data_IF_786511911450
#
_entry.id   IF_786511911450
#
_cell.length_a   1.000
_cell.length_b   1.000
_cell.length_c   1.000
_cell.angle_alpha   90.00
_cell.angle_beta   90.00
_cell.angle_gamma   90.00
#
_symmetry.space_group_name_H-M   'P 1'
#
loop_
_entity.id
_entity.type
_entity.pdbx_description
1 polymer ?
#
# COMPACT_ATOMS: atom_id res chain seq x y z
N UNK A 1 9.15 -17.89 -7.21
CA UNK A 1 8.60 -16.69 -6.52
C UNK A 1 8.40 -16.37 -5.44
N UNK A 2 9.31 -15.53 -4.96
CA UNK A 2 9.00 -15.21 -3.10
C UNK A 2 7.17 -14.65 -3.37
N UNK A 3 6.31 -14.41 -2.38
CA UNK A 3 5.39 -13.99 -2.36
C UNK A 3 4.95 -12.56 -2.19
N UNK A 4 6.65 -11.45 -2.11
CA UNK A 4 6.83 -10.43 -2.63
C UNK A 4 6.95 -9.82 -3.87
N UNK A 5 7.47 -11.32 -5.13
CA UNK A 5 7.39 -10.78 -5.79
C UNK A 5 6.27 -11.26 -6.91
N UNK A 6 5.54 -12.13 -6.29
CA UNK A 6 4.12 -12.26 -6.72
C UNK A 6 3.45 -11.40 -6.37
N UNK A 7 3.19 -10.34 -5.07
CA UNK A 7 3.02 -9.09 -5.12
C UNK A 7 3.18 -8.07 -5.89
N UNK A 8 4.43 -7.65 -6.03
CA UNK A 8 4.86 -7.01 -7.23
C UNK A 8 4.40 -6.94 -8.90
N UNK A 9 4.51 -8.31 -8.89
CA UNK A 9 3.85 -8.46 -10.26
C UNK A 9 2.63 -8.16 -10.42
N UNK A 10 1.55 -8.69 -9.29
CA UNK A 10 0.09 -8.16 -9.28
C UNK A 10 0.05 -6.95 -9.12
N UNK A 11 0.57 -6.44 -8.28
CA UNK A 11 0.50 -4.60 -8.28
C UNK A 11 0.61 -4.08 -9.59
N UNK A 12 2.22 -4.27 -10.33
CA UNK A 12 2.50 -3.54 -11.50
C UNK A 12 1.00 -4.14 -12.81
N UNK A 13 0.46 -4.96 -12.17
CA UNK A 13 -0.31 -5.68 -13.68
C UNK A 13 -1.76 -4.91 -13.68
N UNK A 14 -1.92 -4.55 -12.23
CA UNK A 14 -2.96 -3.91 -11.65
C UNK A 14 -3.46 -2.62 -12.30
N UNK A 15 -2.02 -1.88 -12.91
CA UNK A 15 -1.72 -0.61 -13.46
C UNK A 15 -2.22 -0.21 -15.00
N UNK A 16 -1.90 -1.43 -15.18
CA UNK A 16 -1.69 -1.88 -16.89
C UNK A 16 -2.99 -1.53 -17.74
N UNK A 17 -2.83 -0.39 -18.45
CA UNK A 17 -4.13 -0.04 -19.25
C UNK A 17 -5.45 0.98 -18.58
N UNK A 18 -4.55 1.21 -17.26
CA UNK A 18 -5.13 2.57 -16.51
C UNK A 18 -4.57 3.93 -16.27
N UNK A 19 -3.09 3.28 -17.19
CA UNK A 19 -2.44 4.82 -17.02
C UNK A 19 -2.92 6.21 -16.38
N UNK A 20 -3.78 7.16 -17.05
CA UNK A 20 -3.89 8.20 -16.91
C UNK A 20 -4.73 8.76 -15.16
N UNK A 21 -5.27 7.73 -15.17
CA UNK A 21 -5.92 7.71 -13.80
C UNK A 21 -5.25 7.66 -12.72
N UNK A 22 -4.59 6.09 -12.99
CA UNK A 22 -3.74 5.72 -11.58
C UNK A 22 -2.39 6.91 -11.77
N UNK A 23 -1.91 7.09 -12.57
CA UNK A 23 -0.51 8.54 -12.42
C UNK A 23 -1.01 9.61 -11.57
N UNK A 24 -2.09 10.23 -12.04
CA UNK A 24 -2.74 11.08 -11.47
C UNK A 24 -2.72 11.01 -10.00
N UNK A 25 -3.90 9.49 -9.69
CA UNK A 25 -4.20 9.33 -8.27
C UNK A 25 -2.59 9.36 -7.70
N UNK A 26 -1.92 8.29 -7.89
CA UNK A 26 -0.57 7.66 -7.13
C UNK A 26 0.78 9.26 -7.34
N UNK A 27 0.43 10.24 -8.33
CA UNK A 27 1.16 11.24 -7.91
C UNK A 27 0.96 12.15 -7.19
N UNK A 28 -0.19 12.18 -7.04
CA UNK A 28 -1.24 13.31 -5.92
C UNK A 28 -0.25 12.76 -4.73
N UNK A 29 -0.46 11.01 -4.63
CA UNK A 29 -0.84 10.54 -3.27
C UNK A 29 0.89 10.38 -3.09
N UNK A 30 2.11 10.71 -3.53
CA UNK A 30 3.15 10.55 -3.54
C UNK A 30 3.93 11.61 -3.77
N UNK A 31 3.56 12.95 -4.43
CA UNK A 31 3.29 13.93 -4.22
C UNK A 31 3.32 14.92 -2.51
N UNK A 32 2.37 14.37 -2.03
CA UNK A 32 1.77 14.27 -0.64
C UNK A 32 2.88 14.22 0.11
N UNK A 33 3.15 13.10 0.14
CA UNK A 33 4.74 12.18 0.92
C UNK A 33 5.65 13.46 0.43
N UNK A 34 6.30 13.46 -0.74
CA UNK A 34 7.36 14.19 -1.10
C UNK A 34 7.43 15.70 -0.13
N UNK A 35 6.18 16.05 -0.49
CA UNK A 35 6.27 17.70 0.03
C UNK A 35 6.22 18.11 1.52
N UNK A 36 6.26 16.84 2.41
CA UNK A 36 6.62 17.05 3.86
C UNK A 36 5.98 17.45 4.73
N UNK A 37 4.23 17.70 4.56
CA UNK A 37 3.66 18.18 5.63
C UNK A 37 3.04 16.57 6.16
N UNK A 38 3.35 16.93 7.64
CA UNK A 38 3.20 15.39 8.63
C UNK A 38 1.68 14.98 8.74
N UNK A 39 1.09 15.57 8.42
CA UNK A 39 -0.47 15.23 8.27
C UNK A 39 -1.25 14.62 7.26
N UNK A 40 -0.49 14.19 6.14
CA UNK A 40 -1.06 13.62 5.02
C UNK A 40 -0.37 12.66 4.75
N UNK A 41 0.33 11.60 5.92
CA UNK A 41 1.32 10.39 5.05
C UNK A 41 0.12 9.47 5.73
N UNK A 42 -1.09 9.88 6.66
CA UNK A 42 -1.68 8.38 6.83
C UNK A 42 -2.92 8.68 6.44
N UNK A 43 -2.97 9.98 5.08
CA UNK A 43 -3.84 9.49 4.28
C UNK A 43 -3.83 8.98 2.64
N UNK A 44 -1.97 9.59 2.21
CA UNK A 44 -1.67 8.26 1.78
C UNK A 44 -1.42 6.97 1.80
N UNK A 45 -1.46 6.51 3.67
CA UNK A 45 -1.36 5.11 3.71
C UNK A 45 -2.68 4.40 3.22
N UNK A 46 -3.72 5.21 3.75
CA UNK A 46 -4.80 4.86 3.75
C UNK A 46 -5.43 5.03 2.13
N UNK A 47 -5.10 6.01 1.45
CA UNK A 47 -5.28 5.31 -0.24
C UNK A 47 -4.45 4.26 -0.84
N UNK A 48 -3.85 4.21 -0.65
CA UNK A 48 -2.64 2.72 -1.06
C UNK A 48 -3.19 1.48 -0.76
N UNK A 49 -4.11 1.81 0.82
CA UNK A 49 -4.61 0.27 1.56
C UNK A 49 -5.65 -0.05 0.97
N UNK A 50 -6.64 1.17 0.66
CA UNK A 50 -7.97 1.25 -0.47
C UNK A 50 -7.66 0.23 -1.79
N UNK A 51 -6.77 1.33 -1.94
CA UNK A 51 -5.80 0.44 -3.79
C UNK A 51 -6.03 -0.85 -3.42
N UNK A 52 -4.88 -1.39 -3.01
CA UNK A 52 -4.46 -2.56 -2.90
C UNK A 52 -5.51 -3.48 -2.46
N UNK A 53 -6.25 -3.10 -1.73
CA UNK A 53 -7.38 -4.23 -1.38
C UNK A 53 -8.69 -3.90 -2.74
N UNK A 54 -8.54 -3.02 -3.24
CA UNK A 54 -9.69 -2.82 -4.40
C UNK A 54 -9.46 -3.59 -5.33
N UNK A 55 -8.13 -3.66 -5.89
CA UNK A 55 -7.16 -3.97 -7.36
C UNK A 55 -6.23 -4.86 -7.19
N UNK A 56 -5.55 -5.13 -6.29
CA UNK A 56 -4.60 -5.88 -6.08
C UNK A 56 -5.22 -7.51 -6.54
N UNK A 57 -5.17 -8.43 -7.05
CA UNK A 57 -6.33 -9.70 -6.72
C UNK A 57 -5.65 -10.38 -6.19
N UNK A 58 -6.06 -11.34 -4.95
CA UNK A 58 -5.28 -12.05 -3.81
C UNK A 58 -4.64 -11.50 -2.67
N UNK A 59 -4.85 -9.79 -2.72
CA UNK A 59 -4.04 -9.81 -1.68
C UNK A 59 -5.01 -8.38 -0.71
N UNK A 60 -4.68 -8.25 -0.18
CA UNK A 60 -5.30 -6.97 1.31
C UNK A 60 -4.28 -6.70 2.29
N UNK A 61 -4.73 -5.08 2.41
CA UNK A 61 -3.45 -4.18 3.18
C UNK A 61 -4.33 -4.07 4.21
N UNK A 62 -3.94 -3.65 5.03
CA UNK A 62 -3.86 -2.94 6.06
C UNK A 62 -3.06 -1.89 7.10
N UNK A 63 -3.54 -0.49 7.16
CA UNK A 63 -2.85 0.57 7.59
C UNK A 63 -2.98 0.27 9.10
N UNK A 64 -1.67 0.87 9.34
CA UNK A 64 -0.98 0.28 10.74
C UNK A 64 -0.74 1.68 11.65
N UNK A 65 -0.70 2.74 11.00
CA UNK A 65 -0.37 4.30 11.76
C UNK A 65 -1.50 4.59 13.14
N UNK A 66 -2.05 3.93 13.16
CA UNK A 66 -3.06 4.17 14.63
C UNK A 66 -3.47 3.40 15.80
N UNK A 67 -2.60 2.21 15.62
CA UNK A 67 -2.83 1.25 16.24
C UNK A 67 -1.29 0.54 17.46
N UNK A 68 -0.13 1.70 16.93
CA UNK A 68 0.63 1.73 18.21
C UNK A 68 1.13 2.86 18.68
N UNK A 69 0.57 3.62 19.61
CA UNK A 69 1.31 4.58 20.53
C UNK A 69 2.15 3.43 21.50
N UNK A 70 2.38 2.54 21.23
CA UNK A 70 2.92 1.37 22.19
C UNK A 70 3.74 0.61 21.42
N UNK A 71 4.82 0.49 21.00
CA UNK A 71 5.87 -0.39 20.63
C UNK A 71 6.87 -0.17 19.54
N UNK A 72 7.79 0.62 19.83
CA UNK A 72 9.23 1.04 19.37
C UNK A 72 10.10 0.06 18.95
N UNK A 73 9.65 -1.00 17.98
CA UNK A 73 10.59 -1.85 17.36
C UNK A 73 9.90 -2.24 15.44
N UNK A 74 9.10 -1.74 15.13
CA UNK A 74 9.00 -1.57 13.80
C UNK A 74 7.89 -0.80 13.00
N UNK A 75 8.33 0.61 13.01
CA UNK A 75 7.23 1.65 12.28
C UNK A 75 6.98 0.99 10.63
N UNK A 76 6.11 0.28 10.16
CA UNK A 76 5.49 -0.03 9.12
C UNK A 76 4.24 0.82 9.20
N UNK A 77 3.98 1.27 8.25
CA UNK A 77 2.93 2.24 7.91
C UNK A 77 1.58 1.30 7.66
N UNK A 78 2.20 0.62 6.62
CA UNK A 78 1.04 -0.85 6.30
C UNK A 78 1.67 -2.16 5.90
N UNK A 79 0.42 -3.01 6.14
CA UNK A 79 1.17 -4.35 6.31
C UNK A 79 -0.17 -5.15 5.15
N UNK A 80 0.65 -5.85 4.03
CA UNK A 80 0.13 -6.68 3.27
C UNK A 80 0.14 -8.02 3.54
N UNK A 81 -1.03 -8.61 2.94
CA UNK A 81 -1.47 -10.07 3.49
C UNK A 81 -1.87 -11.11 1.83
N UNK A 82 -1.02 -12.11 1.37
CA UNK A 82 -1.44 -12.54 0.62
C UNK A 82 -2.88 -13.67 1.41
N UNK A 83 -4.22 -13.84 0.50
CA UNK A 83 -5.15 -14.26 1.00
C UNK A 83 -5.13 -15.78 1.43
N UNK A 84 -4.15 -16.64 -0.06
CA UNK A 84 -4.42 -17.79 -0.46
C UNK A 84 -3.25 -18.45 0.51
N UNK A 85 -1.99 -17.96 0.92
CA UNK A 85 -0.71 -18.66 1.47
C UNK A 85 -1.12 -18.04 3.22
N UNK A 86 -1.84 -16.98 3.44
CA UNK A 86 -2.25 -16.11 4.89
C UNK A 86 -0.46 -15.43 5.28
N UNK A 87 0.35 -15.28 4.14
CA UNK A 87 1.43 -14.67 4.23
C UNK A 87 1.47 -13.32 4.32
N UNK A 88 2.25 -12.69 5.38
CA UNK A 88 2.62 -11.10 6.00
C UNK A 88 3.58 -10.77 5.06
N UNK A 89 3.48 -9.64 4.42
CA UNK A 89 4.62 -8.85 3.74
C UNK A 89 4.74 -7.50 3.97
N UNK A 90 5.84 -7.13 4.39
CA UNK A 90 5.92 -6.34 5.11
C UNK A 90 6.03 -4.88 4.23
#
# INVERSE_FOLDING_TARGET
MSSFDKFLKKFVESFSGKDPMIFSVLGNVFSMRIIGNKTHGDLAEIALTEYINRFVDGFTAKHTGKEKFRAKEFEEDIRITEIGTKEEIP
#
